data_IF_779076346062
#
_entry.id   IF_779076346062
#
_cell.length_a   1.000
_cell.length_b   1.000
_cell.length_c   1.000
_cell.angle_alpha   90.00
_cell.angle_beta   90.00
_cell.angle_gamma   90.00
#
_symmetry.space_group_name_H-M   'P 1'
#
loop_
_entity.id
_entity.type
_entity.pdbx_description
1 polymer ?
#
# COMPACT_ATOMS: atom_id res chain seq x y z
N UNK A 1 4.23 13.42 3.87
CA UNK A 1 4.44 13.99 5.05
C UNK A 1 3.93 15.04 5.53
N UNK A 2 3.33 15.45 4.88
CA UNK A 2 2.08 16.79 5.05
C UNK A 2 1.12 16.33 5.99
N UNK A 3 0.46 15.32 6.03
CA UNK A 3 -0.85 14.45 6.53
C UNK A 3 0.00 14.27 7.90
N UNK A 4 1.11 13.65 8.25
CA UNK A 4 1.63 13.44 9.56
C UNK A 4 1.65 14.13 10.38
N UNK A 5 1.96 15.80 9.78
CA UNK A 5 1.36 16.71 10.70
C UNK A 5 0.41 17.19 11.56
N UNK A 6 -0.81 16.66 10.86
CA UNK A 6 -2.19 16.88 11.37
C UNK A 6 -2.54 15.57 12.40
N UNK A 7 -1.74 14.34 12.29
CA UNK A 7 -1.67 13.11 13.00
C UNK A 7 -1.40 13.63 14.74
N UNK A 8 -0.17 14.76 14.46
CA UNK A 8 -0.20 15.51 15.77
C UNK A 8 -0.73 16.50 16.34
N UNK A 9 -1.63 17.31 15.87
CA UNK A 9 -3.10 17.95 16.42
C UNK A 9 -3.97 17.26 16.41
N UNK A 10 -4.15 15.76 16.35
CA UNK A 10 -5.10 15.26 16.52
C UNK A 10 -4.90 14.60 17.82
N UNK A 11 -3.75 13.66 18.07
CA UNK A 11 -2.79 13.35 19.43
C UNK A 11 -3.20 14.81 21.01
N UNK A 12 -2.99 15.99 20.17
CA UNK A 12 -2.92 16.81 21.10
C UNK A 12 -4.58 17.19 21.35
N UNK A 13 -5.61 17.08 20.82
CA UNK A 13 -6.63 16.79 21.27
C UNK A 13 -7.53 15.96 21.97
N UNK A 14 -6.62 14.98 21.44
CA UNK A 14 -6.86 13.68 22.10
C UNK A 14 -6.51 13.85 24.00
N UNK A 15 -5.40 14.78 24.00
CA UNK A 15 -5.09 14.85 25.16
C UNK A 15 -5.85 16.00 25.78
N UNK A 16 -6.87 16.62 25.09
CA UNK A 16 -7.90 17.57 25.65
C UNK A 16 -7.14 18.85 25.90
N UNK A 17 -6.09 19.29 24.95
CA UNK A 17 -5.05 20.41 25.12
C UNK A 17 -6.06 21.20 23.50
N UNK A 18 -6.52 20.60 22.48
CA UNK A 18 -7.14 21.47 21.77
C UNK A 18 -9.27 20.62 20.85
N UNK A 19 -9.83 21.42 21.11
CA UNK A 19 -11.47 21.49 20.99
C UNK A 19 -11.35 19.84 20.21
N UNK A 20 -12.24 19.24 20.73
CA UNK A 20 -12.46 17.74 20.19
C UNK A 20 -13.31 17.93 18.21
N UNK A 21 -13.78 19.05 17.98
CA UNK A 21 -14.61 19.37 16.83
C UNK A 21 -13.33 19.46 15.86
N UNK A 22 -12.13 20.51 16.19
CA UNK A 22 -10.94 20.53 15.25
C UNK A 22 -10.50 18.81 15.17
N UNK A 23 -10.15 18.24 16.18
CA UNK A 23 -9.41 16.63 15.55
C UNK A 23 -10.39 15.84 14.49
N UNK A 24 -11.94 16.47 14.56
CA UNK A 24 -12.35 15.44 13.72
C UNK A 24 -11.96 15.91 12.13
N UNK A 25 -12.00 17.69 12.07
CA UNK A 25 -11.46 18.28 10.40
C UNK A 25 -10.19 17.78 9.97
N UNK A 26 -9.67 17.58 11.05
CA UNK A 26 -8.08 17.48 11.24
C UNK A 26 -7.61 15.77 10.50
N UNK A 27 -8.34 14.83 11.08
CA UNK A 27 -8.38 13.60 10.92
C UNK A 27 -9.11 13.45 9.76
N UNK A 28 -9.86 13.98 9.25
CA UNK A 28 -10.67 14.01 7.81
C UNK A 28 -9.43 14.70 6.98
N UNK A 29 -8.62 15.91 7.09
CA UNK A 29 -7.59 16.06 6.21
C UNK A 29 -6.53 15.15 6.15
N UNK A 30 -5.92 14.51 7.00
CA UNK A 30 -4.82 13.42 7.05
C UNK A 30 -5.40 12.46 6.13
N UNK A 31 -6.80 11.85 7.00
CA UNK A 31 -7.00 10.37 5.89
C UNK A 31 -7.15 10.55 4.70
N UNK A 32 -7.68 12.33 4.14
CA UNK A 32 -8.17 12.30 2.93
C UNK A 32 -6.63 12.57 1.63
N UNK A 33 -5.35 12.87 2.47
CA UNK A 33 -4.07 13.18 1.59
C UNK A 33 -3.91 11.86 1.75
N UNK A 34 -3.87 10.82 2.72
CA UNK A 34 -3.70 9.29 2.63
C UNK A 34 -3.72 8.39 1.73
N UNK A 35 -5.12 8.71 1.71
CA UNK A 35 -5.80 8.06 0.67
C UNK A 35 -5.93 8.61 -0.84
N UNK A 36 -5.28 9.72 -1.17
CA UNK A 36 -4.73 10.06 -2.43
C UNK A 36 -3.55 9.51 -2.70
N UNK A 37 -2.51 9.61 -1.48
CA UNK A 37 -1.03 8.57 -1.74
C UNK A 37 -1.12 7.41 -2.15
N UNK A 38 -2.30 6.82 -1.64
CA UNK A 38 -2.19 5.06 -1.21
C UNK A 38 -2.84 5.01 -3.08
N UNK A 39 -3.65 5.66 -3.58
CA UNK A 39 -4.38 5.38 -5.02
C UNK A 39 -2.86 5.80 -5.73
N UNK A 40 -2.01 6.80 -5.11
CA UNK A 40 -0.81 6.65 -6.19
C UNK A 40 -0.03 5.60 -5.95
N UNK A 41 0.43 4.95 -5.26
CA UNK A 41 0.96 3.69 -4.57
C UNK A 41 0.88 2.31 -5.17
N UNK A 42 -0.53 2.54 -5.35
CA UNK A 42 -1.67 1.06 -6.59
C UNK A 42 -1.20 1.26 -7.68
N UNK A 43 -1.04 2.55 -8.32
CA UNK A 43 -1.23 2.63 -9.85
C UNK A 43 -0.25 2.69 -10.02
N UNK A 44 1.21 3.27 -9.10
CA UNK A 44 2.53 3.14 -9.27
C UNK A 44 3.14 1.77 -9.37
N UNK A 45 2.53 0.52 -8.18
CA UNK A 45 3.19 -0.58 -8.55
C UNK A 45 2.47 -1.64 -9.53
N UNK A 46 1.20 -1.53 -10.10
CA UNK A 46 0.80 -1.75 -10.98
C UNK A 46 1.17 -1.49 -12.52
N UNK A 47 2.15 -0.04 -12.95
CA UNK A 47 3.00 0.11 -14.24
C UNK A 47 4.02 -0.87 -14.06
N UNK A 48 4.44 -1.27 -12.43
CA UNK A 48 6.04 -1.31 -12.61
C UNK A 48 6.08 -3.16 -12.22
N UNK A 49 4.57 -3.37 -11.78
CA UNK A 49 3.82 -5.15 -12.64
C UNK A 49 4.41 -5.30 -13.63
N UNK A 50 3.45 -4.45 -14.60
CA UNK A 50 3.31 -4.64 -15.98
C UNK A 50 4.29 -4.62 -16.77
N UNK A 51 5.52 -3.39 -16.60
CA UNK A 51 7.09 -3.26 -16.87
C UNK A 51 7.87 -4.78 -16.60
N UNK A 52 7.64 -5.52 -15.72
CA UNK A 52 8.33 -6.25 -15.19
C UNK A 52 7.77 -7.59 -15.97
N UNK A 53 6.41 -7.64 -16.30
CA UNK A 53 5.82 -8.56 -17.26
C UNK A 53 6.28 -8.41 -18.51
N UNK A 54 6.54 -7.33 -18.84
CA UNK A 54 7.14 -7.42 -20.26
C UNK A 54 8.67 -7.62 -20.30
N UNK A 55 9.62 -7.28 -19.23
CA UNK A 55 10.76 -7.97 -19.52
C UNK A 55 10.64 -9.83 -19.19
N UNK A 56 10.06 -9.73 -18.20
CA UNK A 56 10.10 -11.80 -18.32
C UNK A 56 9.63 -12.26 -19.79
N UNK A 57 8.47 -11.65 -20.47
CA UNK A 57 8.08 -12.32 -21.84
C UNK A 57 9.49 -11.88 -23.04
N UNK A 58 10.15 -10.72 -22.92
CA UNK A 58 11.33 -10.73 -23.77
C UNK A 58 13.00 -11.94 -23.49
N UNK A 59 12.85 -11.82 -21.75
CA UNK A 59 13.94 -13.21 -21.50
C UNK A 59 13.37 -14.22 -22.09
N UNK A 60 12.51 -14.42 -21.71
CA UNK A 60 11.70 -15.77 -22.31
C UNK A 60 11.69 -16.67 -23.72
N UNK A 61 11.74 -15.22 -24.83
CA UNK A 61 12.19 -14.55 -26.13
C UNK A 61 13.58 -15.85 -25.81
N UNK A 62 14.19 -14.54 -25.45
CA UNK A 62 15.80 -14.73 -25.68
C UNK A 62 16.58 -16.31 -25.33
N UNK A 63 15.60 -17.23 -24.22
CA UNK A 63 16.14 -18.30 -23.59
C UNK A 63 15.78 -19.20 -24.78
N UNK A 64 15.35 -19.34 -25.32
CA UNK A 64 14.82 -20.04 -26.84
C UNK A 64 16.14 -20.52 -27.20
N UNK A 65 16.96 -19.19 -27.52
CA UNK A 65 18.44 -18.98 -28.23
C UNK A 65 20.06 -19.89 -27.85
N UNK A 66 19.47 -20.14 -26.10
CA UNK A 66 20.96 -21.10 -26.10
C UNK A 66 21.54 -20.52 -25.26
N UNK A 67 21.27 -19.79 -24.20
CA UNK A 67 21.71 -18.81 -22.86
C UNK A 67 20.43 -19.40 -22.02
N UNK A 68 20.71 -20.56 -20.91
CA UNK A 68 19.57 -20.84 -19.91
C UNK A 68 19.49 -20.20 -18.41
N UNK A 69 20.95 -21.04 -18.07
CA UNK A 69 21.15 -20.41 -16.41
C UNK A 69 21.07 -18.75 -16.38
N UNK A 70 21.59 -17.95 -16.58
CA UNK A 70 21.65 -16.47 -16.02
C UNK A 70 20.52 -16.10 -16.46
N UNK A 71 19.75 -15.95 -17.49
CA UNK A 71 18.04 -16.10 -17.90
C UNK A 71 17.47 -16.39 -17.06
N UNK A 72 17.44 -17.33 -16.50
CA UNK A 72 16.53 -18.10 -15.14
C UNK A 72 16.65 -17.21 -14.09
N UNK A 73 17.47 -17.06 -13.54
CA UNK A 73 18.01 -16.21 -12.15
C UNK A 73 17.02 -15.32 -12.69
N UNK A 74 17.50 -14.25 -14.07
CA UNK A 74 16.72 -12.72 -14.33
C UNK A 74 15.57 -13.09 -13.96
N UNK A 75 14.88 -14.07 -14.82
CA UNK A 75 13.46 -14.48 -14.12
C UNK A 75 13.00 -14.26 -13.02
N UNK A 76 13.62 -15.01 -12.13
CA UNK A 76 13.72 -15.32 -10.59
C UNK A 76 13.15 -13.98 -9.71
N UNK A 77 14.01 -13.50 -10.32
CA UNK A 77 14.15 -12.28 -9.96
C UNK A 77 13.15 -11.25 -10.12
N UNK A 78 12.28 -11.17 -11.11
CA UNK A 78 12.11 -10.39 -11.54
C UNK A 78 10.04 -11.07 -10.98
N UNK A 79 10.22 -12.08 -11.23
CA UNK A 79 8.85 -12.84 -10.16
C UNK A 79 9.09 -12.52 -8.78
N UNK A 80 10.35 -12.07 -8.15
CA UNK A 80 10.29 -11.77 -6.78
C UNK A 80 9.72 -10.69 -6.88
N UNK A 81 10.33 -9.62 -7.27
CA UNK A 81 9.85 -8.17 -7.31
C UNK A 81 8.16 -8.09 -7.66
N UNK A 82 7.93 -8.68 -8.89
CA UNK A 82 6.46 -8.93 -8.67
C UNK A 82 5.63 -8.97 -7.74
N UNK A 83 5.73 -10.28 -7.06
CA UNK A 83 5.33 -11.06 -5.78
C UNK A 83 5.69 -9.41 -4.58
N UNK A 84 6.42 -8.96 -4.34
CA UNK A 84 6.77 -7.77 -3.55
C UNK A 84 5.76 -6.51 -3.58
N UNK A 85 5.63 -6.49 -4.62
CA UNK A 85 4.91 -5.54 -5.28
C UNK A 85 3.48 -5.80 -5.08
N UNK A 86 2.91 -6.87 -5.62
CA UNK A 86 2.03 -7.28 -5.18
C UNK A 86 1.14 -7.36 -3.38
N UNK A 87 2.23 -7.51 -2.65
CA UNK A 87 2.19 -7.66 -1.91
C UNK A 87 1.74 -5.66 -1.13
N UNK A 88 2.79 -5.27 -1.52
CA UNK A 88 2.29 -3.75 -1.63
C UNK A 88 1.22 -3.07 -2.18
N UNK A 89 0.74 -3.45 -3.06
CA UNK A 89 -0.66 -3.32 -3.70
C UNK A 89 -1.62 -3.31 -2.83
N UNK A 90 -1.53 -4.68 -2.05
CA UNK A 90 -2.29 -5.18 -1.19
C UNK A 90 -2.49 -4.68 0.17
N UNK A 91 -1.19 -4.08 0.60
CA UNK A 91 -1.21 -3.37 1.88
C UNK A 91 -1.81 -1.96 1.47
N UNK A 92 -1.36 -1.15 0.64
CA UNK A 92 -1.84 0.15 0.07
C UNK A 92 -3.81 0.37 0.08
N UNK A 93 -4.19 -1.12 -0.67
CA UNK A 93 -5.37 -1.37 -0.99
C UNK A 93 -5.85 -0.79 0.61
N UNK A 94 -5.90 -1.97 1.47
CA UNK A 94 -6.18 -2.21 2.71
C UNK A 94 -6.24 -1.46 3.66
N UNK A 95 -4.94 -0.27 3.72
CA UNK A 95 -4.59 0.79 4.34
C UNK A 95 -5.91 2.07 3.40
N UNK A 96 -6.21 1.90 2.40
CA UNK A 96 -7.27 2.81 1.79
C UNK A 96 -8.31 2.67 2.58
N UNK A 97 -8.85 1.52 2.29
CA UNK A 97 -10.20 0.99 3.15
C UNK A 97 -10.67 1.47 4.86
N UNK A 98 -9.28 1.65 4.90
CA UNK A 98 -9.42 1.93 6.63
C UNK A 98 -8.89 3.69 6.71
N UNK A 99 -8.25 4.22 5.30
CA UNK A 99 -8.51 5.87 5.46
C UNK A 99 -9.79 6.08 4.88
N UNK A 100 -10.69 5.04 4.25
CA UNK A 100 -11.90 5.77 3.53
C UNK A 100 -12.95 5.74 4.46
N UNK A 101 -12.84 4.72 5.36
CA UNK A 101 -13.66 4.56 7.03
C UNK A 101 -13.79 5.97 7.97
N UNK A 102 -12.40 7.07 7.82
CA UNK A 102 -12.48 8.19 8.60
C UNK A 102 -12.87 9.07 7.56
N UNK A 103 -12.84 8.93 6.47
CA UNK A 103 -13.40 10.02 5.40
C UNK A 103 -15.30 10.24 5.43
N UNK A 104 -15.35 9.01 4.89
CA UNK A 104 -16.98 8.69 5.03
C UNK A 104 -17.21 7.45 5.61
N UNK A 105 -17.92 7.52 6.65
CA UNK A 105 -18.22 6.42 7.65
C UNK A 105 -19.19 5.86 7.26
N UNK A 106 -19.14 4.46 6.46
CA UNK A 106 -20.12 3.70 6.30
C UNK A 106 -20.27 2.43 6.95
N UNK A 107 -21.24 1.81 6.76
CA UNK A 107 -21.64 0.60 7.48
C UNK A 107 -20.96 -0.55 6.97
N UNK A 108 -20.33 -0.33 5.83
CA UNK A 108 -19.34 -1.62 5.57
C UNK A 108 -17.80 -1.49 5.95
N UNK A 109 -17.22 -0.03 5.24
CA UNK A 109 -15.59 0.14 5.81
C UNK A 109 -15.62 0.44 7.57
N UNK A 110 -16.88 0.40 8.44
CA UNK A 110 -16.46 0.86 9.55
C UNK A 110 -17.47 -0.24 10.13
N UNK A 111 -17.34 -1.74 9.37
CA UNK A 111 -17.37 -2.70 10.06
C UNK A 111 -16.16 -3.18 10.54
N UNK A 112 -16.28 -4.16 11.71
CA UNK A 112 -14.92 -4.29 12.33
C UNK A 112 -14.18 -5.57 11.77
N UNK A 113 -14.91 -6.51 11.17
CA UNK A 113 -14.30 -7.32 10.14
C UNK A 113 -13.01 -6.67 9.35
N UNK A 114 -13.82 -5.40 8.39
CA UNK A 114 -13.57 -5.18 7.30
C UNK A 114 -12.19 -4.58 7.89
N UNK A 115 -12.11 -4.09 8.62
CA UNK A 115 -10.95 -2.82 9.22
C UNK A 115 -10.03 -4.51 9.96
N UNK A 116 -10.72 -5.00 10.85
CA UNK A 116 -9.69 -5.97 11.25
C UNK A 116 -8.77 -6.68 10.02
N UNK A 117 -9.84 -6.94 9.02
CA UNK A 117 -9.06 -7.97 7.87
C UNK A 117 -7.82 -6.72 7.41
N UNK A 118 -8.42 -5.24 6.70
CA UNK A 118 -7.55 -4.62 6.43
C UNK A 118 -6.22 -4.57 7.18
N UNK A 119 -6.43 -4.25 8.38
CA UNK A 119 -4.99 -4.07 9.42
C UNK A 119 -4.21 -5.27 9.27
N UNK A 120 -5.19 -6.40 9.49
CA UNK A 120 -4.09 -7.67 9.67
C UNK A 120 -3.57 -7.82 7.86
N UNK A 121 -4.30 -7.80 6.73
CA UNK A 121 -3.45 -7.41 4.95
C UNK A 121 -2.18 -6.44 5.41
N UNK A 122 -2.88 -5.13 5.97
CA UNK A 122 -1.60 -4.52 5.86
C UNK A 122 -0.78 -4.80 6.52
N UNK A 123 -0.37 -4.89 8.14
CA UNK A 123 0.53 -5.76 8.72
C UNK A 123 1.23 -6.81 8.10
N UNK A 124 0.68 -7.61 7.67
CA UNK A 124 1.40 -8.46 7.06
C UNK A 124 2.21 -8.77 5.80
N UNK A 125 1.85 -7.83 4.85
CA UNK A 125 1.93 -7.39 3.33
C UNK A 125 3.06 -6.32 3.69
N UNK A 126 2.91 -5.62 4.70
CA UNK A 126 4.34 -4.42 5.07
C UNK A 126 5.55 -5.18 5.94
N UNK A 127 5.27 -6.41 6.76
CA UNK A 127 6.38 -7.23 7.26
C UNK A 127 6.95 -7.86 6.53
N UNK A 128 6.02 -8.62 4.98
CA UNK A 128 6.58 -9.24 3.87
C UNK A 128 7.58 -8.50 3.11
N UNK A 129 6.92 -6.83 2.87
CA UNK A 129 8.23 -5.91 1.75
C UNK A 129 9.43 -5.53 2.82
N UNK A 130 9.31 -5.55 3.80
CA UNK A 130 10.12 -5.39 4.61
C UNK A 130 11.28 -6.68 5.23
N UNK A 131 10.92 -7.70 5.11
CA UNK A 131 11.70 -8.78 5.69
C UNK A 131 13.17 -8.49 5.21
N UNK A 132 13.92 -8.69 5.93
CA UNK A 132 15.35 -8.66 5.38
C UNK A 132 15.84 -10.22 4.58
N UNK A 133 15.52 -9.60 2.95
CA UNK A 133 16.30 -10.44 1.60
C UNK A 133 17.60 -10.60 2.05
#
# INVERSE_FOLDING_TARGET
MVYFFFDHFLWLSRIGVLEARLARRMSFVSAFGESFGYVFFIVGDLILIREGVRKERELRQRKGGGETASLDEGIGKIRADRVMRLMGVAANVADLFIALADIEPNPFCNHTVTLGISGLVSAWAGWYRNWPS
#
